data_IF_319239755707
#
_entry.id   IF_319239755707
#
_cell.length_a   1.000
_cell.length_b   1.000
_cell.length_c   1.000
_cell.angle_alpha   90.00
_cell.angle_beta   90.00
_cell.angle_gamma   90.00
#
_symmetry.space_group_name_H-M   'P 1'
#
loop_
_entity.id
_entity.type
_entity.pdbx_description
1 polymer ?
#
# COMPACT_ATOMS: atom_id res chain seq x y z
N UNK A 1 -7.07 -24.15 19.84
CA UNK A 1 -6.97 -25.22 18.55
C UNK A 1 -5.33 -24.75 17.74
N UNK A 2 -5.06 -26.42 17.40
CA UNK A 2 -3.44 -26.49 17.14
C UNK A 2 -3.72 -26.66 15.89
N UNK A 3 -3.34 -25.95 14.87
CA UNK A 3 -3.11 -25.97 13.53
C UNK A 3 -1.85 -26.97 12.99
N UNK A 4 -2.43 -28.42 12.37
CA UNK A 4 -1.51 -28.45 12.17
C UNK A 4 -0.59 -28.34 10.86
N UNK A 5 0.37 -27.95 10.74
CA UNK A 5 1.18 -27.84 9.61
C UNK A 5 1.26 -28.38 8.73
N UNK A 6 0.26 -28.70 7.46
CA UNK A 6 0.99 -29.86 6.33
C UNK A 6 1.40 -29.54 5.92
N UNK A 7 2.95 -30.61 6.03
CA UNK A 7 3.89 -30.36 5.03
C UNK A 7 3.64 -31.04 4.00
N UNK A 8 3.81 -30.62 2.80
CA UNK A 8 3.44 -31.61 1.25
C UNK A 8 5.03 -31.73 0.81
N UNK A 9 5.60 -33.18 0.30
CA UNK A 9 6.81 -33.56 -0.31
C UNK A 9 6.77 -34.13 -1.29
N UNK A 10 7.17 -33.57 -2.36
CA UNK A 10 6.82 -33.78 -3.89
C UNK A 10 8.45 -34.46 -4.09
N UNK A 11 8.51 -35.61 -5.42
CA UNK A 11 9.04 -36.35 -6.17
C UNK A 11 9.56 -35.76 -7.23
N UNK A 12 10.94 -35.11 -7.40
CA UNK A 12 11.81 -35.11 -8.77
C UNK A 12 11.85 -35.91 -10.04
N UNK A 13 11.01 -35.70 -11.11
CA UNK A 13 11.24 -36.45 -12.01
C UNK A 13 12.56 -37.32 -13.19
N UNK A 14 13.25 -35.97 -12.64
CA UNK A 14 14.55 -36.28 -13.69
C UNK A 14 15.99 -35.67 -12.74
N UNK A 15 16.70 -37.09 -12.99
CA UNK A 15 18.40 -36.64 -13.05
C UNK A 15 19.23 -35.86 -13.00
N UNK A 16 19.08 -34.68 -12.49
CA UNK A 16 20.12 -33.13 -12.34
C UNK A 16 21.25 -33.44 -12.03
N UNK A 17 22.44 -33.20 -13.12
CA UNK A 17 23.87 -32.79 -12.95
C UNK A 17 23.79 -31.61 -13.13
N UNK A 18 25.06 -31.52 -12.47
CA UNK A 18 25.86 -30.01 -12.92
C UNK A 18 27.61 -30.19 -13.11
N UNK A 19 28.06 -29.49 -14.23
CA UNK A 19 29.30 -29.46 -14.54
C UNK A 19 30.07 -27.93 -14.14
N UNK A 20 31.26 -28.09 -14.52
CA UNK A 20 31.83 -26.46 -14.75
C UNK A 20 33.31 -26.86 -15.63
N UNK A 21 34.17 -25.79 -15.77
CA UNK A 21 35.04 -26.09 -17.07
C UNK A 21 36.22 -27.13 -16.82
N UNK A 22 36.22 -27.55 -15.67
CA UNK A 22 36.90 -28.75 -14.85
C UNK A 22 36.12 -30.65 -15.14
N UNK A 23 34.89 -30.13 -15.32
CA UNK A 23 34.35 -31.31 -15.92
C UNK A 23 32.95 -31.42 -14.75
N UNK A 24 32.32 -32.67 -14.37
CA UNK A 24 31.26 -32.79 -13.63
C UNK A 24 31.20 -32.57 -12.18
N UNK A 25 30.54 -31.70 -11.49
CA UNK A 25 30.47 -31.59 -9.72
C UNK A 25 29.26 -32.69 -9.64
N UNK A 26 29.91 -33.30 -8.86
CA UNK A 26 29.55 -34.60 -7.45
C UNK A 26 29.54 -34.83 -6.48
N UNK A 27 28.20 -34.80 -5.70
CA UNK A 27 29.20 -35.48 -4.63
C UNK A 27 29.17 -37.26 -4.22
N UNK A 28 28.46 -38.40 -5.43
CA UNK A 28 28.37 -39.31 -5.69
C UNK A 28 29.30 -39.83 -7.02
N UNK A 29 29.70 -40.89 -7.33
CA UNK A 29 30.57 -41.61 -8.61
C UNK A 29 30.49 -41.19 -9.98
N UNK A 30 28.79 -40.62 -10.23
CA UNK A 30 28.26 -40.64 -11.52
C UNK A 30 27.71 -38.86 -12.04
N UNK A 31 27.92 -37.96 -11.72
CA UNK A 31 28.24 -36.59 -12.00
C UNK A 31 26.74 -36.27 -11.76
N UNK A 32 25.33 -36.71 -11.00
CA UNK A 32 24.09 -36.42 -10.65
C UNK A 32 24.74 -35.91 -9.24
N UNK A 33 23.62 -35.23 -9.45
CA UNK A 33 23.72 -34.18 -7.81
C UNK A 33 22.33 -33.98 -7.24
N UNK A 34 21.02 -34.48 -7.97
CA UNK A 34 19.37 -34.84 -7.47
C UNK A 34 19.27 -36.20 -8.50
N UNK A 35 18.97 -37.01 -7.98
CA UNK A 35 19.04 -38.47 -8.75
C UNK A 35 17.27 -38.14 -8.64
N UNK A 36 17.09 -38.62 -9.71
CA UNK A 36 15.55 -38.96 -10.12
C UNK A 36 14.99 -39.50 -9.53
N UNK A 37 13.22 -39.03 -8.95
CA UNK A 37 12.79 -39.34 -7.59
C UNK A 37 13.37 -38.48 -6.17
N UNK A 38 14.58 -37.60 -6.43
CA UNK A 38 14.65 -36.80 -5.19
C UNK A 38 14.01 -35.98 -4.64
N UNK A 39 13.33 -36.07 -3.49
CA UNK A 39 11.87 -35.51 -3.04
C UNK A 39 12.69 -33.90 -2.94
N UNK A 40 11.57 -32.77 -2.98
CA UNK A 40 11.89 -31.85 -2.94
C UNK A 40 10.72 -30.45 -2.12
N UNK A 41 11.25 -29.14 -2.01
CA UNK A 41 12.24 -28.70 -1.49
C UNK A 41 13.55 -29.81 -0.86
N UNK A 42 14.95 -28.94 -1.50
CA UNK A 42 16.15 -30.05 -1.40
C UNK A 42 17.23 -29.22 -1.32
N UNK A 43 18.14 -29.26 -0.81
CA UNK A 43 19.58 -28.00 -0.77
C UNK A 43 20.73 -28.73 -0.64
N UNK A 44 21.73 -28.66 -1.46
CA UNK A 44 22.92 -29.54 -1.41
C UNK A 44 24.06 -28.28 -1.40
N UNK A 45 24.85 -28.45 -0.69
CA UNK A 45 26.03 -27.67 -0.10
C UNK A 45 27.62 -27.98 -1.17
N UNK A 46 27.81 -27.59 -1.97
CA UNK A 46 29.14 -27.83 -2.92
C UNK A 46 30.38 -27.42 -2.63
N UNK A 47 31.24 -27.72 -2.32
CA UNK A 47 32.62 -27.04 -2.03
C UNK A 47 33.72 -27.74 -3.26
N UNK A 48 34.37 -26.28 -3.75
CA UNK A 48 34.91 -26.39 -5.24
C UNK A 48 36.10 -25.55 -4.31
N UNK A 49 37.46 -25.31 -5.35
CA UNK A 49 38.43 -25.00 -5.25
C UNK A 49 38.75 -24.31 -6.32
N UNK A 50 39.05 -22.78 -6.34
CA UNK A 50 38.60 -21.59 -7.66
C UNK A 50 39.75 -20.46 -7.31
N UNK A 51 40.31 -19.96 -8.49
CA UNK A 51 40.88 -19.10 -8.28
C UNK A 51 40.49 -18.13 -8.78
N UNK A 52 39.38 -17.68 -9.63
CA UNK A 52 38.75 -16.58 -10.39
C UNK A 52 37.48 -16.93 -10.77
N UNK A 53 36.98 -16.30 -11.34
CA UNK A 53 35.06 -16.41 -11.65
C UNK A 53 35.08 -18.23 -12.56
N UNK A 54 33.66 -18.37 -12.28
CA UNK A 54 33.82 -19.90 -12.59
C UNK A 54 32.24 -20.00 -13.25
N UNK A 55 32.35 -21.17 -14.02
CA UNK A 55 30.70 -21.30 -14.66
C UNK A 55 30.32 -22.34 -13.72
N UNK A 56 28.96 -22.44 -13.92
CA UNK A 56 28.17 -23.61 -13.28
C UNK A 56 26.95 -24.18 -14.58
N UNK A 57 27.12 -25.16 -15.11
CA UNK A 57 26.04 -25.54 -16.17
C UNK A 57 24.92 -27.00 -15.22
N UNK A 58 23.97 -26.75 -15.23
CA UNK A 58 23.02 -27.37 -14.92
C UNK A 58 22.10 -28.40 -16.32
N UNK A 59 21.69 -29.47 -15.82
CA UNK A 59 21.11 -30.73 -17.14
C UNK A 59 20.89 -31.43 -16.69
N UNK A 60 19.78 -31.79 -17.21
CA UNK A 60 19.35 -33.48 -17.19
C UNK A 60 20.80 -34.47 -17.60
N UNK A 61 20.64 -35.20 -16.54
CA UNK A 61 22.06 -36.26 -16.71
C UNK A 61 21.43 -37.73 -17.63
N UNK A 62 20.05 -37.49 -17.85
CA UNK A 62 19.72 -39.01 -18.94
C UNK A 62 18.45 -38.53 -19.61
N UNK A 63 19.48 -38.62 -21.11
CA UNK A 63 18.76 -38.06 -22.22
C UNK A 63 16.94 -38.53 -22.72
N UNK A 64 17.16 -40.03 -21.79
CA UNK A 64 15.87 -41.14 -22.22
C UNK A 64 14.63 -40.79 -20.85
N UNK A 65 15.03 -39.47 -19.78
CA UNK A 65 14.29 -39.10 -18.91
C UNK A 65 13.56 -38.13 -19.82
N UNK A 66 13.16 -37.66 -20.47
CA UNK A 66 13.02 -36.45 -21.60
C UNK A 66 12.46 -36.76 -22.64
N UNK A 67 11.19 -35.64 -22.72
CA UNK A 67 10.62 -35.66 -24.02
C UNK A 67 11.18 -35.83 -25.20
N UNK A 68 11.30 -36.61 -26.24
CA UNK A 68 11.63 -36.34 -27.34
C UNK A 68 11.88 -34.79 -28.27
N UNK A 69 13.36 -34.41 -29.08
CA UNK A 69 13.41 -33.02 -29.28
C UNK A 69 13.54 -32.11 -27.82
N UNK A 70 13.44 -32.47 -26.88
CA UNK A 70 13.97 -31.94 -25.72
C UNK A 70 15.52 -31.72 -25.45
N UNK A 71 15.85 -30.37 -24.80
CA UNK A 71 17.37 -29.91 -24.55
C UNK A 71 17.70 -30.39 -23.54
N UNK A 72 18.44 -30.86 -22.83
CA UNK A 72 18.96 -31.56 -22.08
C UNK A 72 19.76 -30.48 -20.71
N UNK A 73 19.85 -29.03 -21.31
CA UNK A 73 20.39 -28.03 -21.10
C UNK A 73 19.18 -26.98 -20.12
N UNK A 74 19.64 -26.90 -18.54
CA UNK A 74 18.19 -26.31 -18.04
C UNK A 74 18.58 -24.78 -17.20
N UNK A 75 20.20 -24.70 -17.32
CA UNK A 75 20.51 -22.91 -16.81
C UNK A 75 21.76 -22.95 -17.05
N UNK A 76 22.62 -22.13 -16.55
CA UNK A 76 23.93 -21.40 -16.69
C UNK A 76 24.00 -20.59 -15.48
N UNK A 77 24.86 -20.68 -14.66
CA UNK A 77 24.85 -20.00 -13.53
C UNK A 77 26.89 -19.17 -14.21
N UNK A 78 26.91 -18.23 -13.41
CA UNK A 78 28.25 -17.30 -13.19
C UNK A 78 28.54 -16.75 -11.77
N UNK A 79 29.65 -17.72 -11.03
CA UNK A 79 29.97 -17.15 -9.65
C UNK A 79 31.22 -16.71 -10.01
N UNK A 80 30.92 -15.37 -9.43
CA UNK A 80 32.04 -14.23 -9.24
C UNK A 80 31.47 -12.62 -9.83
N UNK A 81 32.46 -11.71 -10.28
CA UNK A 81 33.59 -11.87 -10.16
C UNK A 81 34.12 -11.75 -8.80
N UNK A 82 35.10 -12.50 -8.69
CA UNK A 82 35.97 -12.85 -7.18
C UNK A 82 37.76 -13.06 -8.03
N UNK A 83 38.71 -12.90 -7.05
CA UNK A 83 40.36 -12.93 -7.17
C UNK A 83 40.98 -13.41 -6.34
N UNK A 84 41.98 -14.51 -6.55
CA UNK A 84 42.59 -15.23 -5.25
C UNK A 84 43.93 -14.25 -5.52
N UNK A 85 45.11 -13.40 -4.94
CA UNK A 85 45.78 -12.98 -4.94
C UNK A 85 47.15 -13.92 -4.67
N UNK A 86 47.00 -15.35 -4.63
CA UNK A 86 48.10 -16.18 -4.31
C UNK A 86 47.38 -17.21 -5.45
N UNK A 87 48.60 -17.78 -6.12
CA UNK A 87 48.49 -18.61 -7.11
C UNK A 87 47.44 -20.42 -6.37
N UNK A 88 47.19 -20.53 -5.30
CA UNK A 88 46.87 -21.73 -4.81
C UNK A 88 45.12 -21.35 -5.10
N UNK A 89 44.57 -22.33 -5.39
CA UNK A 89 42.99 -22.48 -5.41
C UNK A 89 42.38 -22.01 -3.81
N UNK A 90 41.43 -21.65 -3.86
CA UNK A 90 40.76 -21.15 -2.80
C UNK A 90 39.45 -21.76 -2.57
N UNK A 91 38.97 -22.41 -1.46
CA UNK A 91 37.82 -23.09 -1.34
C UNK A 91 36.36 -22.41 -1.31
N UNK A 92 35.82 -22.19 -2.25
CA UNK A 92 34.39 -21.92 -2.67
C UNK A 92 33.16 -22.69 -1.95
N UNK A 93 32.42 -22.48 -1.12
CA UNK A 93 31.33 -22.91 -0.94
C UNK A 93 29.84 -22.55 -1.59
N UNK A 94 29.13 -23.40 -2.53
CA UNK A 94 28.41 -23.02 -3.01
C UNK A 94 26.92 -23.85 -2.38
N UNK A 95 25.72 -22.79 -2.46
CA UNK A 95 24.59 -23.27 -2.03
C UNK A 95 24.07 -23.70 -2.90
N UNK A 96 23.60 -24.93 -3.78
CA UNK A 96 22.26 -25.43 -4.76
C UNK A 96 21.05 -25.89 -3.67
N UNK A 97 19.74 -25.33 -4.43
CA UNK A 97 18.69 -25.83 -4.34
C UNK A 97 17.82 -26.06 -5.32
N UNK A 98 17.47 -27.37 -5.34
CA UNK A 98 15.85 -27.55 -5.79
C UNK A 98 14.81 -26.85 -4.49
N UNK A 99 14.00 -25.96 -5.56
CA UNK A 99 13.46 -25.21 -4.97
C UNK A 99 11.54 -25.84 -4.70
N UNK A 100 10.49 -25.42 -3.85
CA UNK A 100 9.59 -25.71 -3.83
C UNK A 100 8.30 -25.56 -5.22
N UNK A 101 9.12 -25.31 -6.13
CA UNK A 101 8.04 -25.37 -7.34
C UNK A 101 9.12 -26.27 -8.19
N UNK A 102 10.09 -27.11 -7.89
CA UNK A 102 10.89 -27.86 -8.79
C UNK A 102 12.02 -27.28 -9.59
N UNK A 103 12.38 -25.89 -9.16
CA UNK A 103 13.33 -25.19 -9.73
C UNK A 103 14.78 -25.18 -9.51
N UNK A 104 15.54 -26.29 -10.07
CA UNK A 104 17.18 -25.97 -9.93
C UNK A 104 17.96 -24.78 -9.67
N UNK A 105 18.02 -24.01 -8.64
CA UNK A 105 18.89 -22.86 -8.60
C UNK A 105 20.22 -22.53 -7.77
N UNK A 106 21.18 -21.87 -8.19
CA UNK A 106 22.62 -21.51 -6.80
C UNK A 106 22.20 -20.16 -6.06
N UNK A 107 21.64 -20.95 -5.28
CA UNK A 107 21.26 -19.64 -4.12
C UNK A 107 22.10 -18.86 -3.54
N UNK A 108 23.46 -19.22 -3.19
CA UNK A 108 24.50 -18.60 -2.89
C UNK A 108 26.19 -19.22 -3.22
N UNK A 109 26.48 -18.28 -3.45
CA UNK A 109 28.24 -18.81 -3.35
C UNK A 109 29.50 -17.86 -2.16
N UNK A 110 30.32 -18.61 -1.87
CA UNK A 110 30.83 -17.89 -0.71
C UNK A 110 32.73 -18.43 -0.93
N UNK A 111 33.05 -17.66 -0.53
CA UNK A 111 34.76 -18.00 -0.42
C UNK A 111 34.99 -18.26 1.20
N UNK A 112 35.83 -19.30 1.06
CA UNK A 112 36.35 -19.49 2.76
C UNK A 112 37.89 -19.20 2.73
N UNK A 113 38.20 -18.95 3.68
CA UNK A 113 40.01 -18.58 3.73
C UNK A 113 39.95 -19.04 5.10
N UNK A 114 40.78 -20.01 5.04
CA UNK A 114 41.61 -20.58 6.11
C UNK A 114 42.42 -19.80 6.81
N UNK A 115 42.69 -18.98 7.55
CA UNK A 115 43.66 -18.12 8.71
C UNK A 115 44.63 -18.94 8.92
N UNK A 116 45.48 -19.36 8.54
CA UNK A 116 46.64 -20.16 8.86
C UNK A 116 47.33 -19.29 9.86
N UNK A 117 47.50 -19.31 11.03
CA UNK A 117 48.63 -18.03 11.62
C UNK A 117 49.83 -18.43 11.76
N UNK A 118 50.58 -18.08 10.58
CA UNK A 118 52.13 -18.77 10.63
C UNK A 118 53.05 -17.96 12.04
N UNK A 119 53.96 -19.08 12.39
CA UNK A 119 54.73 -19.22 14.17
C UNK A 119 55.04 -20.15 13.51
N UNK A 120 56.55 -20.10 13.48
CA UNK A 120 57.93 -20.74 13.92
C UNK A 120 58.89 -21.32 12.90
N UNK A 121 59.81 -20.66 12.79
CA UNK A 121 61.30 -20.87 12.82
C UNK A 121 62.07 -19.86 13.48
N UNK A 122 62.42 -20.09 14.64
CA UNK A 122 63.70 -19.67 14.92
C UNK A 122 65.00 -19.97 14.86
N UNK A 123 66.16 -19.30 14.61
CA UNK A 123 67.27 -19.72 14.88
C UNK A 123 68.04 -18.32 15.52
N UNK A 124 68.81 -18.47 16.38
CA UNK A 124 69.03 -16.91 17.28
C UNK A 124 70.68 -17.38 17.40
N UNK A 125 71.27 -16.34 17.38
CA UNK A 125 73.12 -16.17 17.68
C UNK A 125 73.17 -14.19 17.35
N UNK A 126 72.76 -14.42 19.07
CA UNK A 126 73.65 -13.63 20.32
C UNK A 126 73.79 -11.69 20.01
N UNK A 127 72.95 -10.92 21.15
CA UNK A 127 73.45 -10.30 21.79
C UNK A 127 73.43 -8.79 21.17
N UNK A 128 73.08 -7.07 22.36
CA UNK A 128 72.74 -7.42 23.67
C UNK A 128 71.97 -6.45 24.29
N UNK A 129 71.22 -6.52 25.46
CA UNK A 129 70.66 -5.81 26.29
C UNK A 129 69.49 -5.38 25.91
N UNK A 130 68.47 -4.58 27.22
CA UNK A 130 68.52 -4.97 28.45
C UNK A 130 67.15 -4.87 28.95
N UNK A 131 66.03 -5.86 29.98
CA UNK A 131 65.21 -5.19 30.85
C UNK A 131 63.84 -5.63 30.48
N UNK A 132 62.70 -5.89 30.88
CA UNK A 132 62.92 -6.80 32.51
C UNK A 132 61.10 -7.36 32.67
N UNK A 133 61.19 -8.45 32.63
CA UNK A 133 60.12 -9.07 33.98
C UNK A 133 58.54 -9.07 33.60
N UNK A 134 57.67 -10.37 33.78
CA UNK A 134 57.68 -11.90 34.71
C UNK A 134 56.17 -12.51 34.09
N UNK A 135 55.81 -13.66 34.77
CA UNK A 135 56.81 -14.73 35.05
C UNK A 135 55.50 -15.68 35.27
N UNK A 136 55.89 -17.43 35.01
CA UNK A 136 54.87 -18.48 35.40
C UNK A 136 53.44 -18.88 34.85
N UNK A 137 53.20 -19.92 34.88
CA UNK A 137 53.32 -21.07 34.38
C UNK A 137 52.80 -22.71 34.94
N UNK A 138 52.68 -23.47 34.19
CA UNK A 138 52.27 -25.04 34.51
C UNK A 138 50.83 -25.15 34.81
N UNK A 139 50.10 -26.30 34.85
CA UNK A 139 50.40 -27.70 33.95
C UNK A 139 49.52 -28.28 34.18
N UNK A 140 48.61 -29.29 33.01
CA UNK A 140 48.03 -30.58 32.82
C UNK A 140 46.65 -30.89 33.79
N UNK A 141 46.03 -31.94 34.33
CA UNK A 141 46.06 -32.96 32.67
C UNK A 141 44.66 -33.78 32.87
N UNK A 142 44.42 -34.45 31.87
CA UNK A 142 43.55 -35.29 31.68
C UNK A 142 41.42 -35.39 31.74
N UNK A 143 41.13 -36.00 31.05
CA UNK A 143 40.19 -37.24 30.65
C UNK A 143 38.48 -37.20 30.67
N UNK A 144 38.16 -37.12 29.48
CA UNK A 144 36.79 -38.23 29.11
C UNK A 144 35.05 -37.73 29.57
N UNK A 145 34.26 -38.11 28.69
CA UNK A 145 32.89 -38.78 29.13
C UNK A 145 31.56 -38.06 28.53
N UNK A 146 31.07 -38.12 27.30
CA UNK A 146 29.20 -38.72 27.45
C UNK A 146 28.21 -37.75 27.71
N UNK A 147 27.59 -37.00 26.30
CA UNK A 147 26.06 -37.49 25.86
C UNK A 147 25.56 -36.66 26.84
N UNK A 148 24.00 -36.01 25.89
CA UNK A 148 22.71 -35.22 26.20
C UNK A 148 22.44 -33.97 26.56
N UNK A 149 21.11 -33.37 25.64
CA UNK A 149 20.37 -32.43 26.40
C UNK A 149 20.13 -31.52 27.19
N UNK A 150 19.59 -30.29 26.72
CA UNK A 150 18.47 -29.24 27.01
C UNK A 150 18.57 -28.27 28.03
N UNK A 151 18.40 -26.47 27.18
CA UNK A 151 17.62 -25.23 27.84
C UNK A 151 18.51 -24.86 28.92
N UNK A 152 18.93 -23.59 28.51
CA UNK A 152 18.37 -21.96 28.83
C UNK A 152 19.05 -21.61 30.32
N UNK A 153 19.40 -20.16 30.26
CA UNK A 153 19.19 -19.58 31.23
C UNK A 153 19.99 -18.95 32.74
N UNK A 154 21.04 -18.23 32.18
CA UNK A 154 21.89 -17.16 33.14
C UNK A 154 22.42 -17.34 34.60
N UNK A 155 23.95 -16.35 34.36
CA UNK A 155 24.96 -16.12 34.87
C UNK A 155 25.36 -16.07 36.46
N UNK A 156 26.57 -15.74 36.06
CA UNK A 156 27.80 -15.70 37.27
C UNK A 156 29.02 -17.16 37.98
N UNK A 157 30.08 -16.09 37.40
CA UNK A 157 31.21 -16.54 38.55
C UNK A 157 31.31 -18.16 38.69
N UNK A 158 32.59 -18.58 38.91
CA UNK A 158 34.13 -18.23 38.31
C UNK A 158 34.98 -19.67 38.67
N UNK A 159 35.67 -20.09 37.80
CA UNK A 159 36.99 -20.57 37.62
C UNK A 159 37.84 -21.02 36.71
N UNK A 160 38.85 -20.93 35.90
CA UNK A 160 39.79 -21.19 35.29
C UNK A 160 39.81 -23.11 34.63
N UNK A 161 40.28 -23.62 33.68
CA UNK A 161 41.37 -24.32 33.26
C UNK A 161 40.76 -25.43 32.49
N UNK A 162 40.60 -24.84 31.10
CA UNK A 162 41.84 -24.69 30.23
C UNK A 162 42.23 -25.94 28.91
N UNK A 163 41.02 -26.72 28.36
CA UNK A 163 41.27 -27.10 27.26
C UNK A 163 41.11 -26.24 25.95
N UNK A 164 40.98 -25.25 25.10
CA UNK A 164 40.68 -24.60 24.05
C UNK A 164 41.47 -24.99 22.73
N UNK A 165 41.25 -26.45 22.25
CA UNK A 165 41.41 -26.58 20.95
C UNK A 165 40.88 -25.02 19.97
N UNK A 166 42.43 -24.54 19.24
CA UNK A 166 41.66 -23.20 19.07
C UNK A 166 41.25 -23.63 17.34
N UNK A 167 39.99 -23.14 17.21
CA UNK A 167 39.30 -23.31 16.07
C UNK A 167 39.44 -21.66 15.20
N UNK A 168 40.21 -21.59 14.22
CA UNK A 168 40.88 -20.95 13.66
C UNK A 168 39.91 -20.08 12.82
N UNK A 169 39.03 -18.69 13.14
CA UNK A 169 38.29 -17.99 13.14
C UNK A 169 38.08 -17.56 11.59
N UNK A 170 37.52 -18.61 10.43
CA UNK A 170 37.48 -18.89 9.31
C UNK A 170 36.53 -17.68 8.28
N UNK A 171 37.04 -16.95 7.53
CA UNK A 171 36.57 -15.48 7.33
C UNK A 171 36.04 -16.15 6.05
N UNK A 172 35.04 -15.77 5.70
CA UNK A 172 33.51 -16.03 4.62
C UNK A 172 33.59 -14.56 3.80
N UNK A 173 33.46 -14.61 2.95
CA UNK A 173 33.40 -13.66 1.87
C UNK A 173 31.93 -14.15 0.71
N UNK A 174 31.31 -13.41 0.57
CA UNK A 174 30.14 -13.83 0.02
C UNK A 174 30.48 -13.53 -1.79
N UNK A 175 30.29 -14.23 -2.78
CA UNK A 175 30.85 -13.84 -3.82
C UNK A 175 29.50 -13.84 -4.77
N UNK A 176 29.34 -12.84 -5.56
CA UNK A 176 28.20 -12.46 -7.26
C UNK A 176 27.88 -13.76 -8.03
N UNK A 177 26.63 -14.60 -7.50
CA UNK A 177 26.00 -15.09 -8.43
C UNK A 177 25.24 -14.42 -9.68
N UNK A 178 25.06 -14.81 -10.88
CA UNK A 178 24.20 -14.62 -11.74
C UNK A 178 23.55 -15.75 -12.34
N UNK A 179 22.75 -15.67 -13.25
CA UNK A 179 21.84 -16.97 -13.29
C UNK A 179 21.51 -16.63 -14.77
N UNK A 180 21.30 -17.66 -16.15
CA UNK A 180 20.60 -17.57 -17.25
C UNK A 180 20.24 -18.78 -17.68
N UNK A 181 18.93 -18.72 -17.54
CA UNK A 181 18.00 -20.30 -17.53
C UNK A 181 17.35 -20.56 -18.97
N UNK A 182 17.69 -21.52 -19.38
CA UNK A 182 17.66 -22.22 -21.02
C UNK A 182 15.89 -21.87 -21.19
N UNK A 183 15.62 -21.06 -22.25
CA UNK A 183 14.03 -20.76 -22.51
C UNK A 183 13.09 -19.54 -21.40
N UNK A 184 13.83 -19.18 -20.20
CA UNK A 184 13.72 -18.13 -19.79
C UNK A 184 13.42 -16.81 -20.35
N UNK A 185 12.57 -16.17 -19.80
CA UNK A 185 13.10 -14.35 -20.51
C UNK A 185 14.05 -14.00 -19.44
N UNK A 186 14.91 -13.03 -20.37
CA UNK A 186 15.96 -11.87 -19.53
C UNK A 186 15.32 -11.37 -18.67
N UNK A 187 15.73 -10.78 -17.60
CA UNK A 187 15.63 -9.28 -16.64
C UNK A 187 15.17 -8.06 -17.96
N UNK A 188 16.07 -7.95 -18.83
CA UNK A 188 15.39 -7.07 -20.16
C UNK A 188 14.27 -6.77 -20.30
N UNK A 189 14.10 -8.48 -21.04
CA UNK A 189 12.48 -9.17 -22.04
C UNK A 189 11.73 -8.83 -20.92
N UNK A 190 11.87 -9.26 -19.67
CA UNK A 190 10.62 -9.24 -18.34
C UNK A 190 10.10 -8.10 -17.98
N UNK A 191 11.21 -6.88 -18.24
CA UNK A 191 10.77 -5.69 -17.69
C UNK A 191 10.21 -5.06 -19.04
N UNK A 192 10.58 -5.52 -20.63
CA UNK A 192 10.07 -4.65 -21.64
C UNK A 192 8.40 -5.37 -21.53
N UNK A 193 8.38 -6.74 -21.45
CA UNK A 193 6.82 -7.32 -21.28
C UNK A 193 6.22 -7.05 -20.25
N UNK A 194 6.44 -6.42 -19.14
CA UNK A 194 5.76 -5.91 -17.88
C UNK A 194 5.13 -4.37 -18.53
N UNK A 195 6.15 -3.31 -19.05
CA UNK A 195 6.09 -2.35 -19.71
C UNK A 195 5.03 -2.52 -20.59
N UNK A 196 4.87 -3.34 -21.39
CA UNK A 196 4.07 -3.29 -22.25
C UNK A 196 2.74 -3.62 -22.33
N UNK A 197 2.35 -4.81 -20.85
CA UNK A 197 1.55 -4.90 -20.31
C UNK A 197 0.81 -4.39 -19.74
N UNK A 198 1.47 -2.82 -18.84
CA UNK A 198 1.22 -2.00 -18.43
C UNK A 198 0.13 -0.78 -19.50
N UNK A 199 1.05 -0.78 -20.44
CA UNK A 199 0.59 0.06 -21.80
C UNK A 199 -1.41 -0.61 -22.18
N UNK A 200 -0.62 -1.79 -22.64
CA UNK A 200 -2.22 -2.43 -22.72
C UNK A 200 -3.25 -2.18 -21.75
N UNK A 201 -3.07 -2.91 -20.36
CA UNK A 201 -4.01 -2.75 -19.21
C UNK A 201 -4.79 -1.12 -19.30
N UNK A 202 -3.18 -0.19 -19.26
CA UNK A 202 -3.73 1.64 -19.34
C UNK A 202 -4.81 1.95 -20.63
N UNK A 203 -4.37 1.61 -21.63
CA UNK A 203 -5.18 1.66 -22.98
C UNK A 203 -6.62 1.26 -22.76
N UNK A 204 -7.01 -0.15 -22.44
CA UNK A 204 -8.22 -0.74 -22.58
C UNK A 204 -8.95 0.10 -20.95
N UNK A 205 -8.39 0.13 -19.72
CA UNK A 205 -8.64 1.42 -19.00
C UNK A 205 -9.48 2.56 -19.65
N UNK A 206 -8.99 3.14 -20.22
CA UNK A 206 -9.47 4.37 -20.50
C UNK A 206 -10.24 4.10 -21.87
N UNK A 207 -10.48 3.18 -22.53
CA UNK A 207 -11.43 2.88 -23.22
C UNK A 207 -12.60 2.28 -22.60
N UNK A 208 -12.52 1.78 -21.57
CA UNK A 208 -14.13 2.03 -20.55
C UNK A 208 -14.35 2.85 -19.91
N UNK A 209 -13.46 3.34 -19.71
CA UNK A 209 -13.85 5.01 -18.69
C UNK A 209 -14.71 6.40 -19.55
N UNK A 210 -13.94 6.00 -21.10
CA UNK A 210 -14.08 6.52 -21.82
C UNK A 210 -15.68 6.35 -22.64
N UNK A 211 -15.98 5.20 -22.60
CA UNK A 211 -17.36 4.72 -22.84
C UNK A 211 -18.17 4.75 -21.51
N UNK A 212 -17.79 4.54 -20.75
CA UNK A 212 -18.31 4.95 -19.45
C UNK A 212 -19.09 6.42 -19.56
N UNK A 213 -18.39 6.85 -20.14
CA UNK A 213 -18.79 8.87 -20.12
C UNK A 213 -19.89 8.59 -20.61
N UNK A 214 -19.89 8.05 -21.99
CA UNK A 214 -20.65 8.08 -23.81
C UNK A 214 -22.14 7.37 -22.61
N UNK A 215 -22.15 6.55 -21.93
CA UNK A 215 -23.62 5.81 -21.39
C UNK A 215 -24.12 6.75 -20.57
N UNK A 216 -22.97 7.59 -19.63
CA UNK A 216 -23.14 8.74 -18.84
C UNK A 216 -23.96 9.35 -19.09
N UNK A 217 -23.79 10.07 -20.41
CA UNK A 217 -24.00 11.31 -20.72
C UNK A 217 -25.88 10.47 -21.73
N UNK A 218 -25.27 9.20 -22.25
CA UNK A 218 -26.90 8.62 -23.20
C UNK A 218 -28.06 8.93 -22.09
N UNK A 219 -27.68 7.83 -21.04
CA UNK A 219 -28.59 7.92 -19.72
C UNK A 219 -29.13 8.95 -18.94
N UNK A 220 -28.26 9.75 -18.74
CA UNK A 220 -28.80 11.30 -18.75
C UNK A 220 -29.67 12.16 -19.93
N UNK A 221 -29.51 11.81 -21.10
CA UNK A 221 -30.32 12.54 -22.23
C UNK A 221 -31.32 11.92 -21.88
N UNK A 222 -31.67 10.61 -22.09
CA UNK A 222 -33.20 9.69 -21.75
C UNK A 222 -33.91 9.64 -20.61
N UNK A 223 -32.97 9.92 -19.59
CA UNK A 223 -33.93 10.27 -18.14
C UNK A 223 -34.10 11.60 -17.91
N UNK A 224 -34.00 13.02 -18.68
CA UNK A 224 -33.99 14.59 -18.82
C UNK A 224 -35.45 14.75 -20.15
N UNK A 225 -35.26 13.48 -20.98
CA UNK A 225 -36.49 13.81 -21.88
C UNK A 225 -37.40 13.45 -21.08
N UNK A 226 -37.58 12.79 -20.01
CA UNK A 226 -38.74 12.24 -19.64
C UNK A 226 -39.07 12.81 -18.32
N UNK A 227 -38.46 13.86 -17.71
CA UNK A 227 -38.58 14.03 -16.35
C UNK A 227 -38.76 16.02 -16.53
N UNK A 228 -38.34 16.44 -17.92
CA UNK A 228 -38.80 17.49 -18.11
C UNK A 228 -40.08 17.81 -18.44
N UNK A 229 -40.64 16.94 -19.12
CA UNK A 229 -42.27 17.08 -18.99
C UNK A 229 -43.33 16.33 -18.62
N UNK A 230 -42.77 15.64 -17.68
CA UNK A 230 -43.69 14.94 -16.65
C UNK A 230 -43.24 15.27 -15.37
N UNK A 231 -42.04 14.91 -14.40
CA UNK A 231 -41.77 15.47 -13.20
C UNK A 231 -41.12 16.72 -12.50
N UNK A 232 -41.23 17.39 -13.43
CA UNK A 232 -40.16 18.82 -13.55
C UNK A 232 -41.07 19.85 -14.48
N UNK A 233 -42.44 19.62 -14.92
CA UNK A 233 -43.40 19.91 -15.80
C UNK A 233 -43.93 21.23 -14.85
N UNK A 234 -43.82 21.69 -13.57
CA UNK A 234 -44.54 23.07 -13.24
C UNK A 234 -43.39 23.76 -12.91
N UNK A 235 -42.09 23.21 -12.83
CA UNK A 235 -40.95 24.03 -12.21
C UNK A 235 -39.54 24.65 -13.38
N UNK A 236 -40.28 24.12 -14.31
CA UNK A 236 -39.46 25.02 -15.98
C UNK A 236 -40.34 26.04 -16.90
N UNK A 237 -40.34 27.00 -16.57
CA UNK A 237 -41.25 28.20 -17.62
C UNK A 237 -40.99 27.35 -19.32
N UNK A 238 -42.11 27.68 -20.29
CA UNK A 238 -42.00 26.79 -21.62
C UNK A 238 -41.20 27.22 -22.27
N UNK A 239 -39.92 28.31 -22.40
CA UNK A 239 -39.05 28.53 -22.93
C UNK A 239 -37.99 28.31 -22.60
N UNK A 240 -37.73 27.39 -21.06
CA UNK A 240 -36.42 26.53 -20.32
C UNK A 240 -37.18 25.13 -21.08
N UNK A 241 -37.90 24.81 -21.01
CA UNK A 241 -38.60 23.04 -21.62
C UNK A 241 -38.27 23.51 -22.53
N UNK A 242 -38.25 23.92 -24.03
CA UNK A 242 -38.25 24.12 -25.48
C UNK A 242 -36.74 24.47 -25.64
N UNK A 243 -35.71 24.69 -24.93
CA UNK A 243 -34.11 25.13 -24.78
C UNK A 243 -33.93 23.82 -24.30
N UNK A 244 -34.62 23.10 -23.22
CA UNK A 244 -33.57 22.04 -22.67
C UNK A 244 -34.06 20.97 -23.77
N UNK A 245 -35.06 20.96 -24.06
CA UNK A 245 -35.46 20.07 -25.48
C UNK A 245 -34.66 19.69 -26.38
N UNK A 246 -34.52 20.86 -27.15
CA UNK A 246 -33.39 21.30 -28.26
C UNK A 246 -32.34 20.80 -28.23
N UNK A 247 -31.28 21.25 -26.65
CA UNK A 247 -30.11 20.52 -26.63
C UNK A 247 -30.14 19.28 -26.12
N UNK A 248 -30.91 18.88 -25.36
CA UNK A 248 -31.10 17.28 -25.31
C UNK A 248 -31.19 16.28 -26.93
N UNK A 249 -31.79 17.40 -27.61
CA UNK A 249 -32.17 16.52 -29.19
C UNK A 249 -30.72 16.55 -29.79
N UNK A 250 -30.17 17.96 -30.13
CA UNK A 250 -28.88 17.70 -30.56
C UNK A 250 -27.85 16.89 -29.95
N UNK A 251 -28.14 16.67 -28.96
CA UNK A 251 -27.10 15.78 -27.91
C UNK A 251 -27.08 14.71 -27.96
N UNK A 252 -28.72 14.04 -28.75
CA UNK A 252 -28.93 12.55 -28.84
C UNK A 252 -28.12 12.34 -30.39
N UNK A 253 -28.51 13.41 -31.05
CA UNK A 253 -28.30 13.55 -32.66
C UNK A 253 -26.61 13.10 -32.61
N UNK A 254 -26.33 14.33 -31.87
CA UNK A 254 -24.70 14.09 -32.00
C UNK A 254 -23.65 13.01 -31.20
N UNK A 255 -24.42 12.12 -30.10
CA UNK A 255 -24.25 10.52 -29.54
C UNK A 255 -24.00 9.40 -30.99
N UNK A 256 -25.16 9.99 -31.95
CA UNK A 256 -25.74 8.60 -33.22
C UNK A 256 -24.63 9.09 -34.40
N UNK A 257 -23.51 10.37 -34.25
CA UNK A 257 -23.54 10.98 -35.67
C UNK A 257 -21.58 11.31 -35.08
N UNK A 258 -21.57 12.20 -34.81
CA UNK A 258 -19.89 12.42 -35.00
C UNK A 258 -19.19 12.02 -33.66
N UNK A 259 -20.37 11.67 -32.51
CA UNK A 259 -19.32 11.73 -31.37
C UNK A 259 -19.92 10.01 -31.33
N UNK A 260 -19.87 9.33 -32.09
CA UNK A 260 -19.67 7.92 -31.71
C UNK A 260 -18.02 7.26 -30.87
N UNK A 261 -17.26 7.88 -31.43
CA UNK A 261 -15.37 7.60 -31.21
C UNK A 261 -14.64 8.96 -30.40
N UNK A 262 -15.08 9.74 -29.65
CA UNK A 262 -15.41 10.89 -29.06
C UNK A 262 -14.42 10.70 -28.03
N UNK A 263 -14.23 12.25 -27.29
CA UNK A 263 -12.66 12.03 -25.88
C UNK A 263 -13.69 11.71 -24.86
N UNK A 264 -13.46 10.96 -23.67
CA UNK A 264 -13.93 11.57 -22.55
C UNK A 264 -14.07 12.85 -22.25
N UNK A 265 -13.54 13.88 -22.30
CA UNK A 265 -13.56 15.26 -22.15
C UNK A 265 -14.76 15.28 -23.06
N UNK A 266 -14.87 15.28 -24.49
CA UNK A 266 -16.05 15.72 -25.22
C UNK A 266 -17.48 15.55 -24.74
N UNK A 267 -17.47 14.39 -24.50
CA UNK A 267 -18.69 13.52 -23.25
C UNK A 267 -19.11 14.08 -22.32
N UNK A 268 -17.78 14.54 -20.90
CA UNK A 268 -17.95 15.49 -19.84
C UNK A 268 -18.26 16.51 -20.29
N UNK A 269 -18.01 17.54 -21.33
CA UNK A 269 -18.40 18.73 -21.62
C UNK A 269 -19.86 18.46 -22.34
N UNK A 270 -19.87 17.81 -23.10
CA UNK A 270 -21.66 17.86 -23.01
C UNK A 270 -22.61 17.71 -21.84
N UNK A 271 -22.13 16.87 -21.30
CA UNK A 271 -23.24 16.07 -20.04
C UNK A 271 -23.29 17.92 -19.17
N UNK A 272 -21.79 18.31 -18.97
CA UNK A 272 -21.79 19.40 -18.36
C UNK A 272 -22.90 20.47 -18.75
N UNK A 273 -22.89 20.64 -19.68
CA UNK A 273 -23.53 22.26 -20.81
C UNK A 273 -25.33 21.65 -20.35
N UNK A 274 -25.55 20.13 -20.82
CA UNK A 274 -27.25 19.88 -20.86
C UNK A 274 -27.27 20.02 -18.68
N UNK A 275 -26.58 19.56 -17.90
CA UNK A 275 -26.79 20.47 -16.33
C UNK A 275 -26.61 21.67 -16.15
N UNK A 276 -26.04 22.23 -16.92
CA UNK A 276 -26.05 24.04 -16.49
C UNK A 276 -27.36 24.92 -17.42
N UNK A 277 -28.31 23.94 -17.99
CA UNK A 277 -29.77 24.41 -18.70
C UNK A 277 -30.95 23.67 -17.88
N UNK A 278 -30.51 22.44 -16.64
CA UNK A 278 -31.52 21.57 -15.86
C UNK A 278 -31.33 21.56 -14.66
N UNK A 279 -30.02 21.90 -14.30
CA UNK A 279 -29.66 22.12 -12.52
C UNK A 279 -30.78 23.01 -12.06
N UNK A 280 -30.81 24.35 -12.52
CA UNK A 280 -31.78 25.45 -11.74
C UNK A 280 -33.11 24.63 -12.11
N UNK A 281 -34.04 23.90 -12.87
CA UNK A 281 -35.34 23.84 -12.90
C UNK A 281 -34.99 22.06 -11.89
N UNK A 282 -34.41 21.43 -11.58
CA UNK A 282 -34.34 20.56 -10.51
C UNK A 282 -34.20 21.04 -9.51
N UNK A 283 -32.98 21.61 -8.82
CA UNK A 283 -33.15 22.69 -7.75
C UNK A 283 -34.13 23.16 -7.85
N UNK A 284 -35.05 23.96 -8.54
CA UNK A 284 -36.43 24.26 -7.97
C UNK A 284 -37.59 23.25 -7.76
N UNK A 285 -37.14 22.08 -8.17
CA UNK A 285 -38.04 20.77 -7.94
C UNK A 285 -37.63 20.32 -6.54
N UNK A 286 -36.39 19.99 -6.37
CA UNK A 286 -35.62 19.62 -4.96
C UNK A 286 -36.01 21.16 -3.69
N UNK A 287 -36.34 21.78 -4.14
CA UNK A 287 -36.09 22.61 -3.35
C UNK A 287 -37.54 22.58 -2.32
N UNK A 288 -38.98 22.91 -2.95
CA UNK A 288 -40.09 22.31 -2.81
C UNK A 288 -40.20 21.72 -1.88
N UNK A 289 -39.37 20.21 -1.50
CA UNK A 289 -40.04 19.23 -0.80
C UNK A 289 -39.09 19.53 0.38
N UNK A 290 -37.24 20.03 0.27
CA UNK A 290 -36.69 19.94 1.13
C UNK A 290 -36.96 21.88 2.04
N UNK A 291 -37.83 22.62 1.30
CA UNK A 291 -38.55 23.88 2.74
C UNK A 291 -39.06 23.43 3.14
N UNK A 292 -40.10 22.71 2.55
CA UNK A 292 -41.24 22.16 3.32
C UNK A 292 -41.01 21.52 4.90
N UNK A 293 -39.73 20.95 4.53
CA UNK A 293 -39.30 19.94 5.55
C UNK A 293 -38.49 21.36 6.47
N UNK A 294 -37.78 22.27 6.29
CA UNK A 294 -36.89 23.22 6.69
C UNK A 294 -37.72 23.73 7.57
N UNK A 295 -39.39 24.54 6.88
CA UNK A 295 -40.30 25.36 7.37
C UNK A 295 -40.69 24.68 8.94
N UNK A 296 -41.23 23.40 9.05
CA UNK A 296 -41.37 22.35 9.76
C UNK A 296 -40.46 22.27 10.76
N UNK A 297 -39.06 22.33 10.44
CA UNK A 297 -37.97 22.10 11.42
C UNK A 297 -37.65 23.89 12.36
N UNK A 298 -37.80 24.97 11.77
CA UNK A 298 -38.05 26.20 11.70
C UNK A 298 -39.29 26.32 13.00
N UNK A 299 -39.79 25.92 12.84
CA UNK A 299 -41.09 26.15 13.87
C UNK A 299 -41.24 25.40 14.70
N UNK A 300 -40.68 24.10 14.43
CA UNK A 300 -40.41 22.66 16.17
C UNK A 300 -39.15 23.82 16.81
N UNK A 301 -38.24 24.36 16.03
CA UNK A 301 -36.98 24.92 17.03
C UNK A 301 -38.02 26.31 17.59
N UNK A 302 -38.76 26.85 17.45
CA UNK A 302 -39.11 28.11 17.51
C UNK A 302 -40.21 27.66 19.13
N UNK A 303 -40.70 26.55 18.66
CA UNK A 303 -41.85 26.05 19.78
C UNK A 303 -41.01 25.44 21.10
N UNK A 304 -39.97 24.81 20.72
CA UNK A 304 -39.21 24.40 21.68
C UNK A 304 -37.97 25.22 22.34
N UNK A 305 -37.91 26.07 21.89
CA UNK A 305 -37.31 27.78 22.38
C UNK A 305 -38.07 27.92 23.28
N UNK A 306 -39.38 28.10 22.50
CA UNK A 306 -40.54 28.67 23.06
C UNK A 306 -40.94 27.83 24.85
N UNK A 307 -41.09 27.16 24.74
CA UNK A 307 -41.37 25.99 26.04
C UNK A 307 -40.31 25.87 26.76
N UNK A 308 -38.93 26.19 26.82
CA UNK A 308 -37.64 26.24 27.48
C UNK A 308 -37.25 27.40 27.92
N UNK A 309 -38.26 28.54 27.60
CA UNK A 309 -37.99 30.19 28.24
C UNK A 309 -38.29 29.83 29.66
N UNK A 310 -39.14 29.16 30.40
CA UNK A 310 -39.41 28.69 32.08
C UNK A 310 -38.27 28.83 33.08
N UNK A 311 -37.05 28.36 32.10
CA UNK A 311 -35.89 28.08 32.61
C UNK A 311 -35.12 29.32 32.77
N UNK A 312 -34.88 30.20 32.14
CA UNK A 312 -34.60 31.30 32.04
C UNK A 312 -34.48 33.12 33.14
N UNK A 313 -33.60 33.44 33.60
CA UNK A 313 -33.79 34.67 34.23
C UNK A 313 -35.07 35.69 33.14
N UNK A 314 -35.50 36.58 33.52
CA UNK A 314 -36.89 37.40 33.20
C UNK A 314 -36.33 38.20 31.84
N UNK A 315 -34.99 38.91 31.81
CA UNK A 315 -34.29 39.76 30.93
C UNK A 315 -34.36 38.64 29.73
N UNK A 316 -33.73 37.15 29.91
CA UNK A 316 -33.21 36.30 28.66
C UNK A 316 -34.66 35.48 28.17
N UNK A 317 -35.56 35.42 28.90
CA UNK A 317 -36.59 35.08 28.63
C UNK A 317 -37.35 36.28 27.30
N UNK A 318 -37.37 37.39 27.29
CA UNK A 318 -38.11 38.46 26.88
C UNK A 318 -36.90 38.33 25.50
N UNK A 319 -35.71 38.27 25.49
CA UNK A 319 -34.26 38.16 24.45
C UNK A 319 -35.55 36.85 23.42
N UNK A 320 -35.32 35.84 24.17
CA UNK A 320 -35.57 34.19 23.56
C UNK A 320 -37.16 34.58 22.66
N UNK A 321 -38.01 34.77 23.54
CA UNK A 321 -39.37 35.18 22.97
C UNK A 321 -39.47 36.25 21.32
N UNK A 322 -38.69 37.43 21.68
CA UNK A 322 -38.49 38.64 20.74
C UNK A 322 -37.79 38.09 19.66
N UNK A 323 -37.14 37.24 19.77
CA UNK A 323 -36.23 36.25 18.49
C UNK A 323 -36.66 35.08 17.71
N UNK A 324 -37.61 34.63 18.92
CA UNK A 324 -38.81 33.50 18.45
C UNK A 324 -40.03 34.39 17.44
N UNK A 325 -40.30 35.56 17.68
CA UNK A 325 -41.65 35.90 17.15
C UNK A 325 -40.86 36.71 16.15
N UNK A 326 -39.59 37.49 15.89
CA UNK A 326 -38.43 37.81 14.75
C UNK A 326 -38.60 36.69 13.54
N UNK A 327 -38.43 35.61 14.12
CA UNK A 327 -37.96 34.03 13.24
C UNK A 327 -39.21 33.90 12.73
N UNK A 328 -40.32 33.45 13.43
CA UNK A 328 -41.70 33.19 12.92
C UNK A 328 -42.56 34.51 11.66
N UNK A 329 -41.77 36.17 12.11
CA UNK A 329 -42.51 37.26 11.16
C UNK A 329 -42.14 36.66 9.79
N UNK A 330 -40.56 36.36 10.22
CA UNK A 330 -39.81 36.76 8.92
C UNK A 330 -39.99 35.36 8.30
N UNK A 331 -40.09 34.16 8.69
CA UNK A 331 -40.77 33.24 8.08
C UNK A 331 -42.16 33.07 7.02
N UNK A 332 -43.05 33.80 7.84
CA UNK A 332 -44.71 34.09 7.51
C UNK A 332 -44.17 35.24 6.21
N UNK A 333 -43.94 36.04 6.27
CA UNK A 333 -43.56 36.72 5.06
C UNK A 333 -42.82 36.36 4.05
N UNK A 334 -41.35 35.87 4.31
CA UNK A 334 -41.08 35.59 3.01
C UNK A 334 -41.80 34.02 2.20
N UNK A 335 -42.66 33.34 3.09
CA UNK A 335 -43.57 32.07 2.63
C UNK A 335 -44.94 33.12 2.09
N UNK A 336 -45.45 34.26 2.69
CA UNK A 336 -46.09 34.78 1.53
C UNK A 336 -45.64 35.39 0.01
N UNK A 337 -44.32 36.10 0.37
CA UNK A 337 -43.51 36.07 -0.96
C UNK A 337 -43.51 34.96 -1.98
N UNK A 338 -43.05 33.72 -1.60
CA UNK A 338 -42.76 32.62 -2.35
C UNK A 338 -44.37 32.11 -2.51
N UNK A 339 -45.24 32.22 -1.99
CA UNK A 339 -46.29 31.84 -2.50
C UNK A 339 -47.45 32.32 -3.65
N UNK A 340 -46.75 33.59 -3.69
CA UNK A 340 -47.19 34.99 -4.79
C UNK A 340 -46.28 34.29 -6.50
N UNK A 341 -45.44 33.49 -6.23
CA UNK A 341 -44.48 33.47 -7.85
C UNK A 341 -45.02 31.86 -8.09
N UNK A 342 -44.81 32.06 -9.50
CA UNK A 342 -45.23 30.89 -10.39
C UNK A 342 -43.86 29.57 -9.62
N UNK A 343 -44.40 28.18 -9.11
CA UNK A 343 -43.22 26.99 -9.06
C UNK A 343 -41.79 27.13 -10.37
N UNK A 344 -42.20 27.63 -11.42
CA UNK A 344 -40.91 27.99 -12.47
C UNK A 344 -39.83 29.26 -12.16
N UNK A 345 -40.59 30.05 -11.08
CA UNK A 345 -39.64 31.04 -10.91
C UNK A 345 -38.57 30.86 -9.72
N UNK A 346 -36.80 31.12 -10.01
CA UNK A 346 -36.39 30.92 -8.95
C UNK A 346 -37.19 31.50 -7.49
N UNK A 347 -36.64 30.55 -6.52
CA UNK A 347 -38.05 30.17 -4.67
C UNK A 347 -37.18 31.92 -4.54
N UNK A 348 -37.39 32.68 -4.20
CA UNK A 348 -37.30 33.97 -2.68
C UNK A 348 -37.35 33.85 -1.62
N UNK A 349 -37.32 32.30 -1.37
CA UNK A 349 -37.00 31.35 -0.04
C UNK A 349 -36.58 30.36 -0.04
N UNK A 350 -34.95 30.22 -0.16
CA UNK A 350 -34.50 28.97 -0.59
C UNK A 350 -34.65 28.00 0.83
N UNK A 351 -34.46 26.41 1.05
CA UNK A 351 -34.62 25.60 2.30
C UNK A 351 -32.93 25.75 2.72
N UNK A 352 -32.40 26.18 2.47
CA UNK A 352 -30.92 26.58 3.13
C UNK A 352 -31.17 27.61 3.58
N UNK A 353 -31.51 28.81 3.09
CA UNK A 353 -31.93 30.39 3.86
C UNK A 353 -32.77 30.18 5.35
N UNK A 354 -33.69 28.85 5.33
CA UNK A 354 -34.18 28.35 6.69
C UNK A 354 -33.32 27.97 7.04
N UNK A 355 -32.69 26.99 7.00
CA UNK A 355 -31.67 26.14 8.18
C UNK A 355 -30.93 26.85 8.51
N UNK A 356 -30.09 28.12 7.69
CA UNK A 356 -29.74 28.69 8.46
C UNK A 356 -30.16 29.84 9.69
N UNK A 357 -31.12 30.11 9.01
CA UNK A 357 -32.13 31.03 10.19
C UNK A 357 -32.46 29.89 11.51
N UNK A 358 -32.47 28.44 11.10
CA UNK A 358 -32.70 27.98 12.49
C UNK A 358 -31.63 27.64 13.56
N UNK A 359 -30.73 27.42 12.85
CA UNK A 359 -29.37 27.34 13.54
C UNK A 359 -29.08 28.60 13.94
N UNK A 360 -28.99 29.96 13.22
CA UNK A 360 -28.52 30.82 13.75
C UNK A 360 -29.73 31.37 15.29
N UNK A 361 -30.79 30.65 15.55
CA UNK A 361 -32.06 31.03 16.21
C UNK A 361 -31.46 30.10 17.80
N UNK A 362 -31.56 28.79 16.96
CA UNK A 362 -30.73 27.61 17.95
C UNK A 362 -29.15 28.09 18.37
N UNK A 363 -28.58 28.42 18.11
CA UNK A 363 -26.95 28.85 18.86
C UNK A 363 -27.56 30.32 19.63
N UNK A 364 -28.01 31.20 19.71
CA UNK A 364 -28.49 32.37 19.99
C UNK A 364 -29.39 32.02 21.41
N UNK A 365 -30.32 31.00 21.31
CA UNK A 365 -30.62 30.64 22.56
C UNK A 365 -29.87 29.38 23.38
N UNK A 366 -28.96 28.32 22.82
CA UNK A 366 -27.98 27.43 23.27
C UNK A 366 -26.86 28.15 24.30
N UNK A 367 -26.62 29.73 23.68
CA UNK A 367 -25.51 30.71 24.02
C UNK A 367 -26.54 31.08 25.78
N UNK A 368 -27.65 31.63 25.83
CA UNK A 368 -28.52 32.00 26.83
C UNK A 368 -28.54 30.97 27.85
N UNK A 369 -28.78 29.66 27.58
CA UNK A 369 -29.10 28.89 28.80
C UNK A 369 -27.55 28.29 29.12
N UNK A 370 -26.42 28.65 27.80
CA UNK A 370 -25.21 28.21 28.70
C UNK A 370 -24.39 29.29 29.65
N UNK A 371 -25.14 30.73 29.16
CA UNK A 371 -24.71 31.96 30.26
C UNK A 371 -25.30 31.50 31.79
N UNK A 372 -26.53 30.83 31.77
CA UNK A 372 -26.63 30.23 33.47
C UNK A 372 -25.70 29.32 34.03
N UNK A 373 -25.33 28.41 33.23
CA UNK A 373 -24.65 27.36 33.75
C UNK A 373 -23.20 27.75 34.15
N UNK A 374 -22.64 28.87 33.74
CA UNK A 374 -21.11 29.50 34.59
C UNK A 374 -21.73 29.48 35.80
N UNK A 375 -20.97 29.04 36.94
CA UNK A 375 -21.26 29.85 37.92
C UNK A 375 -20.16 31.21 38.27
N UNK A 376 -20.42 32.31 39.08
CA UNK A 376 -19.22 33.37 39.26
C UNK A 376 -18.16 32.68 40.24
N UNK A 377 -16.88 32.27 40.29
CA UNK A 377 -16.63 32.49 41.23
C UNK A 377 -16.03 33.67 41.75
N UNK A 378 -16.20 34.17 42.47
CA UNK A 378 -15.59 35.66 43.35
C UNK A 378 -14.71 36.01 42.89
N UNK A 379 -14.08 36.98 42.46
CA UNK A 379 -12.45 37.49 42.81
C UNK A 379 -11.96 37.70 44.03
N UNK A 380 -10.63 37.55 44.22
CA UNK A 380 -9.39 37.95 45.06
C UNK A 380 -8.95 39.03 44.45
N UNK A 381 -8.53 39.80 44.71
CA UNK A 381 -8.22 40.93 43.79
C UNK A 381 -6.39 41.08 43.59
N UNK A 382 -5.69 41.32 42.82
CA UNK A 382 -4.13 41.18 43.14
C UNK A 382 -3.88 42.13 41.19
N UNK A 383 -3.86 43.51 41.14
CA UNK A 383 -2.66 44.02 40.80
C UNK A 383 -2.50 43.89 39.29
N UNK A 384 -2.20 44.98 38.72
CA UNK A 384 -2.14 45.66 37.15
C UNK A 384 -0.96 45.51 36.62
N UNK A 385 -1.22 44.76 35.64
CA UNK A 385 -0.22 45.95 34.11
C UNK A 385 -0.71 45.79 32.65
N UNK A 386 -0.57 46.88 31.53
CA UNK A 386 -1.33 46.67 30.45
C UNK A 386 -0.16 45.76 29.52
N UNK A 387 -0.91 45.18 28.41
CA UNK A 387 -0.89 45.56 26.87
C UNK A 387 -1.82 45.28 26.18
N UNK A 388 -2.96 46.13 25.06
CA UNK A 388 -3.15 46.51 24.09
C UNK A 388 -2.73 45.09 22.99
N UNK A 389 -3.09 44.32 21.98
CA UNK A 389 -3.85 44.54 20.77
C UNK A 389 -4.73 43.97 19.93
N UNK A 390 -5.45 44.72 19.23
CA UNK A 390 -6.57 44.24 18.53
C UNK A 390 -6.11 43.29 17.20
N UNK A 391 -7.39 42.50 16.84
CA UNK A 391 -7.24 41.81 15.92
C UNK A 391 -8.42 42.30 14.26
N UNK A 392 -7.77 42.48 13.25
CA UNK A 392 -8.74 42.42 12.59
C UNK A 392 -9.48 41.38 12.13
#
# INVERSE_FOLDING_TARGET
MSFHHLQVQDSFPFSIGFTSGEGPISTVSNGVLFPKGHPFPSVKMLTLHRSNTFHIEVFCSDQNELPPDTSPKISKFTIGPFEVSNSKQTKVKVKVQLNLHGIVTVESASLIEDSWNDSTVRSDSHLTSEKAKADNGVSSDVANGSDDTHFTHSNASSTSGADEMKKGKVRRQDIPVSESVHGGMTRAELSQAQEKELQLAQQDIKVEQTKEKKNTLESYVYDMRNKIFHTYRSFATDSEKEGISRTLQQTEEWLYEDGDDESEHAYTEKLKDLQRLVDPVENRYKDEEARSEATRDLLNCIVENRMAVGQLPANQRDVVINECNKAEQWLREKTQQQNSLPKSADPVLWSSEIKCKTESLDALCKQLRRSKASPTKPEDDVDLDKKKTTCE
#
